data_IF_944233910363
#
_entry.id   IF_944233910363
#
_cell.length_a   1.000
_cell.length_b   1.000
_cell.length_c   1.000
_cell.angle_alpha   90.00
_cell.angle_beta   90.00
_cell.angle_gamma   90.00
#
_symmetry.space_group_name_H-M   'P 1'
#
loop_
_entity.id
_entity.type
_entity.pdbx_description
1 polymer ?
#
# COMPACT_ATOMS: atom_id res chain seq x y z
N UNK A 1 9.58 7.03 2.97
CA UNK A 1 8.39 7.26 2.41
C UNK A 1 7.99 8.04 1.16
N UNK A 2 8.44 9.03 1.81
CA UNK A 2 8.64 10.11 0.20
C UNK A 2 8.96 9.96 -0.86
N UNK A 3 10.60 8.94 -0.84
CA UNK A 3 11.29 8.86 -1.85
C UNK A 3 10.72 7.37 -2.40
N UNK A 4 10.02 6.48 -1.72
CA UNK A 4 9.44 5.31 -2.09
C UNK A 4 8.30 6.14 -2.66
N UNK A 5 7.51 7.06 -2.60
CA UNK A 5 6.61 7.52 -3.22
C UNK A 5 7.26 8.37 -4.86
N UNK A 6 8.21 8.57 -4.21
CA UNK A 6 8.93 9.31 -5.65
C UNK A 6 8.84 8.12 -6.93
N UNK A 7 9.88 6.93 -6.03
CA UNK A 7 10.35 6.10 -7.04
C UNK A 7 9.47 5.20 -8.11
N UNK A 8 7.65 5.27 -7.25
CA UNK A 8 7.29 4.66 -7.74
C UNK A 8 6.65 5.52 -9.07
N UNK A 9 6.58 6.62 -8.86
CA UNK A 9 5.98 7.80 -9.86
C UNK A 9 6.99 7.94 -10.87
N UNK A 10 8.50 8.01 -10.89
CA UNK A 10 9.31 7.64 -11.86
C UNK A 10 9.79 6.48 -12.20
N UNK A 11 9.46 5.59 -12.50
CA UNK A 11 9.26 4.10 -12.46
C UNK A 11 10.69 3.32 -11.85
N UNK A 12 11.16 3.83 -10.90
CA UNK A 12 12.57 3.34 -10.49
C UNK A 12 12.29 1.58 -9.87
N UNK A 13 11.86 0.77 -10.34
CA UNK A 13 11.65 -0.31 -10.13
C UNK A 13 12.77 -0.92 -8.85
N UNK A 14 14.23 -0.62 -8.56
CA UNK A 14 15.36 -1.53 -8.14
C UNK A 14 15.15 -0.64 -6.60
N UNK A 15 14.59 0.79 -6.54
CA UNK A 15 14.47 1.44 -5.46
C UNK A 15 13.73 1.79 -4.76
N UNK A 16 12.48 1.27 -5.61
CA UNK A 16 11.03 0.89 -5.11
C UNK A 16 10.81 -0.21 -4.19
N UNK A 17 11.40 -1.41 -4.96
CA UNK A 17 11.14 -2.73 -4.29
C UNK A 17 12.32 -2.79 -3.05
N UNK A 18 12.97 -2.40 -3.70
CA UNK A 18 13.97 -2.13 -2.70
C UNK A 18 14.57 -1.76 -1.07
N UNK A 19 13.34 -0.54 -1.05
CA UNK A 19 12.92 -0.02 -0.35
C UNK A 19 11.67 -1.19 0.75
N UNK A 20 11.64 -1.97 0.08
CA UNK A 20 10.85 -3.09 1.13
C UNK A 20 11.91 -4.23 1.23
N UNK A 21 11.05 -4.69 2.74
CA UNK A 21 12.35 -5.80 3.57
C UNK A 21 11.66 -7.23 2.65
N UNK A 22 12.63 -8.10 2.68
CA UNK A 22 11.92 -9.51 1.87
C UNK A 22 11.03 -10.20 2.00
N UNK A 23 10.41 -10.28 3.36
CA UNK A 23 9.19 -10.37 4.31
C UNK A 23 8.06 -8.81 4.41
N UNK A 24 8.05 -8.42 3.73
CA UNK A 24 7.16 -7.79 3.32
C UNK A 24 5.75 -7.86 2.74
N UNK A 25 4.80 -7.07 3.50
CA UNK A 25 3.53 -7.40 3.10
C UNK A 25 2.99 -6.36 2.14
N UNK A 26 2.67 -5.65 0.97
CA UNK A 26 2.02 -5.37 0.37
C UNK A 26 0.28 -5.67 -0.05
N UNK A 27 -0.67 -5.03 1.02
CA UNK A 27 -2.23 -4.84 1.09
C UNK A 27 -2.53 -3.97 0.16
N UNK A 28 -3.08 -4.42 -0.96
CA UNK A 28 -3.56 -3.57 -1.91
C UNK A 28 -5.26 -3.23 -1.63
N UNK A 29 -6.44 -2.35 -2.06
CA UNK A 29 -7.50 -1.74 -1.80
C UNK A 29 -8.52 -2.55 -2.09
N UNK A 30 -8.11 -3.80 -3.07
CA UNK A 30 -9.04 -4.86 -3.45
C UNK A 30 -8.73 -6.36 -2.28
N UNK A 31 -9.88 -6.70 -1.72
CA UNK A 31 -10.07 -7.94 -0.76
C UNK A 31 -8.98 -9.11 -1.38
N UNK A 32 -8.71 -9.36 -2.53
CA UNK A 32 -7.88 -10.48 -3.15
C UNK A 32 -6.17 -9.60 -3.22
N UNK A 33 -5.82 -8.95 -2.50
CA UNK A 33 -4.81 -8.11 -2.81
C UNK A 33 -4.17 -8.00 -1.16
N UNK A 34 -3.21 -9.50 -1.39
CA UNK A 34 -2.31 -9.32 -0.08
C UNK A 34 -1.24 -10.13 -0.53
N UNK A 35 0.33 -9.54 -1.06
CA UNK A 35 1.60 -10.05 -1.74
C UNK A 35 2.57 -9.61 -0.47
N UNK A 36 3.20 -10.74 -0.81
CA UNK A 36 4.27 -10.79 -0.05
C UNK A 36 5.51 -10.32 -1.25
N UNK A 37 6.54 -9.76 -0.72
CA UNK A 37 7.08 -8.31 -1.79
C UNK A 37 7.70 -9.03 -2.88
N UNK A 38 7.93 -10.31 -3.40
CA UNK A 38 8.69 -10.90 -4.38
C UNK A 38 7.45 -11.07 -5.03
N UNK A 39 6.01 -11.27 -5.11
CA UNK A 39 4.97 -11.67 -5.98
C UNK A 39 4.62 -10.14 -6.28
N UNK A 40 4.73 -9.52 -5.36
CA UNK A 40 4.17 -7.90 -5.71
C UNK A 40 5.17 -7.12 -6.57
N UNK A 41 6.38 -7.84 -6.48
CA UNK A 41 7.79 -7.40 -7.36
C UNK A 41 6.96 -7.67 -8.96
N UNK A 42 6.76 -9.08 -8.43
CA UNK A 42 6.64 -9.67 -10.37
C UNK A 42 5.41 -8.81 -10.75
N UNK A 43 4.45 -8.38 -9.86
CA UNK A 43 3.08 -7.79 -10.28
C UNK A 43 3.20 -6.50 -11.22
N UNK A 44 4.53 -5.61 -10.22
CA UNK A 44 4.45 -4.33 -10.18
C UNK A 44 5.41 -4.50 -11.86
N UNK A 45 6.19 -5.26 -11.88
CA UNK A 45 7.24 -5.26 -13.07
C UNK A 45 6.79 -4.84 -14.64
N UNK A 46 5.71 -5.35 -14.99
CA UNK A 46 4.97 -5.10 -16.31
C UNK A 46 4.34 -3.36 -16.59
N UNK A 47 4.40 -2.84 -15.50
CA UNK A 47 3.60 -1.19 -14.77
C UNK A 47 5.27 -0.40 -15.05
N UNK A 48 6.02 -1.15 -14.27
CA UNK A 48 7.46 -0.16 -14.43
C UNK A 48 8.01 0.24 -15.32
N UNK A 49 7.79 -1.25 -16.05
CA UNK A 49 9.32 -1.35 -18.02
C UNK A 49 7.84 -0.31 -18.63
N UNK A 50 6.28 0.02 -18.51
CA UNK A 50 5.56 0.61 -19.11
C UNK A 50 5.51 2.28 -18.88
N UNK A 51 6.12 2.51 -17.86
CA UNK A 51 5.94 3.84 -16.75
C UNK A 51 4.88 3.85 -16.93
N UNK A 52 3.96 3.28 -16.57
CA UNK A 52 2.48 3.32 -16.61
C UNK A 52 2.41 2.86 -14.92
N UNK A 53 2.79 3.50 -13.81
CA UNK A 53 3.15 3.75 -12.53
C UNK A 53 1.93 4.35 -11.81
N UNK A 54 2.12 4.16 -10.56
CA UNK A 54 1.38 5.25 -9.34
C UNK A 54 1.95 6.18 -9.53
N UNK A 55 1.43 7.18 -9.14
CA UNK A 55 1.61 8.57 -8.76
C UNK A 55 1.44 8.86 -7.91
N UNK A 56 1.15 8.65 -6.52
CA UNK A 56 1.09 9.39 -5.05
C UNK A 56 1.09 10.83 -4.63
N UNK A 57 0.71 11.54 -4.09
CA UNK A 57 0.83 12.79 -4.11
C UNK A 57 0.38 13.07 -2.23
N UNK A 58 1.16 12.98 -1.35
CA UNK A 58 1.05 13.10 0.08
C UNK A 58 0.28 14.27 0.43
N UNK A 59 -0.87 14.08 1.26
CA UNK A 59 -1.44 15.12 1.36
C UNK A 59 -1.35 15.35 3.34
N UNK A 60 -0.96 14.35 4.01
CA UNK A 60 -0.73 14.27 5.19
C UNK A 60 0.22 13.62 5.51
N UNK A 61 1.05 13.54 6.56
CA UNK A 61 1.07 11.73 7.02
C UNK A 61 1.58 11.99 8.27
N UNK A 62 1.43 11.22 9.00
CA UNK A 62 2.05 11.48 10.65
C UNK A 62 2.66 9.83 11.05
N UNK A 63 3.90 9.84 11.94
CA UNK A 63 4.92 9.05 12.34
C UNK A 63 5.38 8.75 13.93
N UNK A 64 4.85 7.72 14.16
CA UNK A 64 5.42 7.61 15.27
C UNK A 64 6.57 5.94 15.44
N UNK A 65 7.80 6.77 16.42
CA UNK A 65 8.73 5.72 16.31
C UNK A 65 8.38 5.13 17.69
N UNK A 66 9.12 3.73 17.52
CA UNK A 66 9.12 2.89 19.02
C UNK A 66 10.22 3.20 20.24
N UNK A 67 10.25 3.47 21.58
CA UNK A 67 11.17 3.96 22.30
C UNK A 67 12.36 3.73 22.21
N UNK A 68 12.93 1.94 21.38
CA UNK A 68 14.03 1.81 20.90
C UNK A 68 14.63 2.39 19.76
N UNK A 69 13.54 2.97 18.78
CA UNK A 69 14.11 3.83 17.48
C UNK A 69 14.38 2.61 16.96
N UNK A 70 13.60 1.79 16.68
CA UNK A 70 14.18 0.88 16.00
C UNK A 70 12.62 0.16 14.79
N UNK A 71 11.93 0.48 15.35
CA UNK A 71 10.57 0.69 14.72
C UNK A 71 9.50 1.67 14.38
N UNK A 72 9.19 1.67 13.55
CA UNK A 72 8.37 3.03 13.20
C UNK A 72 6.61 2.31 12.69
N UNK A 73 6.24 3.00 12.94
CA UNK A 73 4.73 3.09 12.38
C UNK A 73 4.25 4.53 11.55
N UNK A 74 3.51 4.48 10.46
CA UNK A 74 3.02 5.71 9.65
C UNK A 74 1.29 5.55 9.59
N UNK A 75 0.97 6.31 8.96
CA UNK A 75 -0.34 6.43 8.54
C UNK A 75 -0.36 7.90 7.53
N UNK A 76 -0.82 8.15 6.38
CA UNK A 76 -0.68 8.60 5.37
C UNK A 76 -2.43 8.97 4.86
N UNK A 77 -2.74 10.31 4.56
CA UNK A 77 -3.53 10.67 3.11
C UNK A 77 -2.83 10.96 2.12
N UNK A 78 -3.55 10.56 0.96
CA UNK A 78 -2.76 10.50 -0.67
C UNK A 78 -3.82 11.08 -1.48
N UNK A 79 -3.43 11.92 -2.55
CA UNK A 79 -4.66 12.26 -3.75
C UNK A 79 -3.68 11.22 -4.86
N UNK A 80 -4.83 10.62 -5.62
CA UNK A 80 -4.31 9.05 -6.60
C UNK A 80 -5.37 9.65 -7.41
N UNK A 81 -5.00 8.90 -8.30
CA UNK A 81 -6.36 8.84 -9.50
C UNK A 81 -7.11 7.96 -9.02
N UNK A 82 -7.50 7.54 -7.77
CA UNK A 82 -9.01 6.92 -7.60
C UNK A 82 -9.25 7.94 -6.51
N UNK A 83 -8.88 9.15 -6.63
CA UNK A 83 -9.19 9.95 -5.47
C UNK A 83 -8.29 9.55 -3.94
N UNK A 84 -8.72 10.40 -2.78
CA UNK A 84 -8.62 10.10 -1.37
C UNK A 84 -8.11 8.76 -1.26
N UNK A 85 -6.69 7.82 -0.73
CA UNK A 85 -6.54 6.87 -0.58
C UNK A 85 -5.86 7.01 1.27
N UNK A 86 -5.82 6.44 2.07
CA UNK A 86 -4.97 5.86 3.01
C UNK A 86 -3.82 5.10 2.74
N UNK A 87 -2.96 5.46 2.90
CA UNK A 87 -1.64 4.38 3.04
C UNK A 87 -1.28 4.01 4.37
N UNK A 88 -0.88 2.98 5.05
CA UNK A 88 -0.41 3.02 6.13
C UNK A 88 0.60 1.71 6.46
N UNK A 89 1.62 1.51 7.78
CA UNK A 89 2.73 0.96 7.31
C UNK A 89 3.37 0.71 8.39
N UNK A 90 4.46 0.21 8.75
CA UNK A 90 5.69 -0.41 9.77
C UNK A 90 6.69 -0.36 8.97
N UNK A 91 8.15 0.25 9.41
CA UNK A 91 8.65 0.22 9.06
C UNK A 91 10.09 -0.75 9.92
N UNK A 92 10.84 -0.87 9.63
CA UNK A 92 12.01 -1.81 10.94
C UNK A 92 13.62 -0.68 10.38
N UNK A 93 14.25 -0.84 11.26
CA UNK A 93 15.56 -0.24 10.96
C UNK A 93 16.26 -1.73 11.06
N UNK A 94 16.83 -2.02 9.79
CA UNK A 94 18.06 -2.99 9.57
C UNK A 94 18.92 -2.25 9.25
N UNK A 95 20.50 -2.49 9.86
CA UNK A 95 21.51 -2.53 9.42
C UNK A 95 21.75 -0.86 8.82
N UNK A 96 21.28 0.02 9.86
CA UNK A 96 20.70 1.55 9.41
C UNK A 96 19.98 1.89 8.64
N UNK A 97 19.10 1.24 8.23
CA UNK A 97 18.46 1.62 6.88
C UNK A 97 16.72 0.96 7.47
N UNK A 98 16.30 1.72 7.31
CA UNK A 98 14.55 1.71 7.45
C UNK A 98 14.37 0.69 6.44
N UNK A 99 12.93 0.12 6.55
CA UNK A 99 12.96 -0.87 5.22
C UNK A 99 11.34 -1.09 6.00
N UNK A 100 10.46 -1.04 4.92
CA UNK A 100 8.80 -1.34 5.23
C UNK A 100 8.58 -2.49 4.93
N UNK A 101 7.68 -2.96 6.27
CA UNK A 101 7.77 -4.50 6.61
C UNK A 101 5.83 -4.56 6.16
N UNK A 102 5.46 -4.25 6.19
CA UNK A 102 3.80 -3.80 5.41
C UNK A 102 3.69 -2.33 5.13
N UNK A 103 2.70 -2.64 3.91
CA UNK A 103 1.79 -1.61 3.31
C UNK A 103 0.62 -1.73 3.47
N UNK A 104 -0.69 -0.72 3.74
CA UNK A 104 -1.96 -0.99 3.75
C UNK A 104 -2.47 0.05 3.01
N UNK A 105 -2.94 -0.47 1.70
CA UNK A 105 -3.49 0.92 0.72
C UNK A 105 -4.90 0.61 0.71
N UNK A 106 -5.68 1.73 1.03
CA UNK A 106 -7.35 1.85 1.25
C UNK A 106 -8.28 2.87 0.59
N UNK A 107 -9.02 2.87 -0.09
CA UNK A 107 -9.79 4.11 -0.65
C UNK A 107 -10.43 4.53 0.49
N UNK A 108 -10.11 5.80 0.75
CA UNK A 108 -10.84 6.85 2.31
C UNK A 108 -12.40 7.32 1.69
N UNK A 109 -13.39 6.45 2.02
CA UNK A 109 -14.54 6.79 1.76
C UNK A 109 -14.81 7.13 2.92
N UNK A 110 -15.87 8.51 2.22
CA UNK A 110 -16.73 9.12 3.28
C UNK A 110 -18.15 8.26 3.63
N UNK A 111 -17.77 8.12 4.96
CA UNK A 111 -19.22 7.26 5.61
C UNK A 111 -20.63 7.28 5.15
N UNK A 112 -21.19 8.61 4.94
CA UNK A 112 -22.37 8.91 4.10
C UNK A 112 -22.20 8.30 2.55
N UNK A 113 -21.32 8.31 2.20
CA UNK A 113 -21.33 7.34 0.80
C UNK A 113 -21.19 5.69 1.16
N UNK A 114 -21.40 5.18 2.69
CA UNK A 114 -20.71 3.64 2.24
C UNK A 114 -22.16 3.09 2.13
N UNK A 115 -23.66 3.50 1.77
CA UNK A 115 -24.29 2.53 1.55
C UNK A 115 -24.58 2.09 -0.09
N UNK A 116 -24.06 3.11 -0.88
CA UNK A 116 -23.28 2.80 -2.31
C UNK A 116 -22.22 2.29 -2.73
N UNK A 117 -21.26 2.32 -1.71
CA UNK A 117 -20.16 1.31 -1.99
C UNK A 117 -20.57 -0.05 -1.35
N UNK A 118 -21.24 -0.36 -0.54
CA UNK A 118 -21.72 -1.52 -0.04
C UNK A 118 -22.97 -2.56 -1.24
N UNK A 119 -23.56 -1.77 -2.30
CA UNK A 119 -24.03 -2.04 -3.14
C UNK A 119 -23.38 -2.34 -4.12
N UNK A 120 -22.33 -1.20 -4.63
CA UNK A 120 -21.56 -1.63 -5.82
C UNK A 120 -20.61 -2.80 -5.58
N UNK A 121 -20.04 -3.04 -4.10
CA UNK A 121 -19.46 -4.42 -3.90
C UNK A 121 -20.06 -5.79 -3.69
N UNK A 122 -21.67 -5.68 -3.46
CA UNK A 122 -22.24 -6.77 -3.24
C UNK A 122 -21.55 -7.95 -3.46
N UNK A 123 -21.75 -8.23 -5.34
CA UNK A 123 -21.93 -9.55 -5.73
C UNK A 123 -20.42 -10.00 -5.51
N UNK A 124 -19.10 -9.05 -5.47
CA UNK A 124 -17.93 -9.43 -5.67
C UNK A 124 -17.80 -9.86 -4.06
N UNK A 125 -18.25 -8.99 -3.29
CA UNK A 125 -18.14 -9.20 -1.71
C UNK A 125 -18.58 -10.91 -1.24
N UNK A 126 -19.80 -11.22 -2.23
CA UNK A 126 -20.47 -12.51 -1.86
C UNK A 126 -19.88 -13.39 -2.36
N UNK A 127 -19.28 -13.29 -3.56
CA UNK A 127 -18.41 -14.13 -4.07
C UNK A 127 -16.87 -14.44 -3.04
N UNK A 128 -16.40 -13.44 -2.99
CA UNK A 128 -14.86 -13.67 -2.06
C UNK A 128 -15.27 -14.38 -0.73
N UNK A 129 -16.54 -14.17 0.30
CA UNK A 129 -17.09 -14.47 1.59
C UNK A 129 -17.11 -16.38 1.13
N UNK A 130 -17.66 -16.32 0.17
CA UNK A 130 -18.17 -18.15 0.18
C UNK A 130 -16.98 -18.80 -0.03
N UNK A 131 -15.85 -17.99 -0.59
CA UNK A 131 -14.51 -19.03 -0.45
C UNK A 131 -13.79 -19.89 1.35
N UNK A 132 -14.55 -18.95 1.92
CA UNK A 132 -14.71 -18.98 3.41
C UNK A 132 -15.28 -19.34 4.04
N UNK A 133 -16.36 -19.70 3.83
CA UNK A 133 -17.90 -20.47 4.39
C UNK A 133 -17.54 -21.47 4.49
N UNK A 134 -17.44 -22.59 5.51
CA UNK A 134 -17.22 -23.69 5.74
C UNK A 134 -18.99 -23.88 5.66
#
# INVERSE_FOLDING_TARGET
IDQWHTDAADANFDSYIGFMDSTCNYIGTDATENWLRDDFAAFCKPYFAKKTTWDFTTIQRDVRINEAGNTAWFDEILDTHMGTCRGSGALELKNGQWKLMQYVLSVAIPNESMEAVKEAKHEADSVYKSHFAR
#
